data_IF_718956947169
#
_entry.id   IF_718956947169
#
_cell.length_a   1.000
_cell.length_b   1.000
_cell.length_c   1.000
_cell.angle_alpha   90.00
_cell.angle_beta   90.00
_cell.angle_gamma   90.00
#
_symmetry.space_group_name_H-M   'P 1'
#
loop_
_entity.id
_entity.type
_entity.pdbx_description
1 polymer ?
#
# COMPACT_ATOMS: atom_id res chain seq x y z
N UNK A 1 -2.18 -48.58 -9.33
CA UNK A 1 -1.98 -46.59 -8.93
C UNK A 1 -0.66 -46.25 -10.04
N UNK A 2 -0.92 -45.86 -11.26
CA UNK A 2 -0.13 -45.60 -12.37
C UNK A 2 0.74 -44.58 -11.70
N UNK A 3 1.82 -44.86 -11.32
CA UNK A 3 3.07 -43.60 -10.26
C UNK A 3 3.07 -43.29 -12.31
N UNK A 4 2.62 -41.91 -13.19
CA UNK A 4 3.50 -41.22 -13.85
C UNK A 4 5.13 -40.68 -13.40
N UNK A 5 5.64 -41.26 -14.47
CA UNK A 5 6.90 -40.54 -14.42
C UNK A 5 7.12 -38.94 -14.52
N UNK A 6 7.04 -38.18 -13.66
CA UNK A 6 7.31 -36.82 -13.57
C UNK A 6 8.85 -36.24 -13.23
N UNK A 7 9.77 -36.35 -14.34
CA UNK A 7 10.72 -36.04 -14.41
C UNK A 7 11.18 -35.55 -15.75
N UNK A 8 10.61 -34.33 -16.12
CA UNK A 8 11.64 -33.52 -16.88
C UNK A 8 12.60 -32.73 -17.01
N UNK A 9 13.65 -33.62 -17.17
CA UNK A 9 15.12 -33.08 -16.66
C UNK A 9 15.04 -31.57 -17.77
N UNK A 10 14.87 -30.71 -16.79
CA UNK A 10 15.47 -28.90 -17.57
C UNK A 10 14.51 -28.41 -17.81
N UNK A 11 13.17 -28.54 -17.37
CA UNK A 11 11.81 -27.79 -17.52
C UNK A 11 11.09 -27.59 -16.40
N UNK A 12 10.94 -26.48 -16.21
CA UNK A 12 10.00 -25.82 -14.53
C UNK A 12 8.57 -26.63 -14.98
N UNK A 13 7.84 -26.93 -14.23
CA UNK A 13 6.40 -27.46 -14.68
C UNK A 13 5.43 -26.22 -14.12
N UNK A 14 5.19 -25.44 -14.59
CA UNK A 14 4.29 -24.32 -14.90
C UNK A 14 3.05 -24.27 -14.61
N UNK A 15 2.73 -24.92 -15.46
CA UNK A 15 1.39 -25.48 -15.70
C UNK A 15 0.70 -26.84 -14.55
N UNK A 16 1.91 -27.27 -13.86
CA UNK A 16 1.55 -28.09 -12.89
C UNK A 16 0.30 -29.12 -13.16
N UNK A 17 0.04 -29.85 -11.56
CA UNK A 17 -0.72 -30.86 -11.94
C UNK A 17 -2.31 -30.44 -11.37
N UNK A 18 -3.58 -30.51 -11.63
CA UNK A 18 -4.79 -30.20 -11.05
C UNK A 18 -5.30 -31.50 -10.32
N UNK A 19 -5.32 -31.80 -8.97
CA UNK A 19 -6.17 -32.57 -8.20
C UNK A 19 -7.36 -32.06 -8.04
N UNK A 20 -8.47 -32.79 -8.36
CA UNK A 20 -10.24 -32.36 -8.35
C UNK A 20 -10.57 -32.81 -7.48
N UNK A 21 -11.60 -31.96 -6.62
CA UNK A 21 -12.33 -32.46 -5.90
C UNK A 21 -11.92 -32.33 -4.44
N UNK A 22 -10.06 -31.96 -4.24
CA UNK A 22 -9.60 -31.88 -3.36
C UNK A 22 -9.57 -31.08 -2.08
N UNK A 23 -11.04 -30.53 -1.79
CA UNK A 23 -11.65 -29.73 -0.73
C UNK A 23 -12.42 -29.16 -0.82
N UNK A 24 -13.14 -28.15 0.53
CA UNK A 24 -13.81 -27.20 0.07
C UNK A 24 -13.17 -25.77 0.09
N UNK A 25 -13.48 -24.59 -0.48
CA UNK A 25 -13.28 -23.76 -0.53
C UNK A 25 -13.63 -22.95 1.11
N UNK A 26 -12.66 -22.13 1.79
CA UNK A 26 -12.41 -22.07 3.38
C UNK A 26 -13.48 -20.77 2.94
N UNK A 27 -13.64 -19.89 1.97
CA UNK A 27 -14.70 -18.72 2.15
C UNK A 27 -16.41 -19.15 1.77
N UNK A 28 -16.66 -19.75 0.85
CA UNK A 28 -17.92 -20.75 0.56
C UNK A 28 -18.38 -21.96 0.53
N UNK A 29 -17.52 -22.62 1.28
CA UNK A 29 -17.71 -24.40 1.45
C UNK A 29 -18.18 -24.66 0.16
N UNK A 30 -17.79 -24.29 -0.84
CA UNK A 30 -18.11 -25.27 -2.68
C UNK A 30 -16.85 -26.37 -2.45
N UNK A 31 -16.79 -27.37 -3.20
CA UNK A 31 -15.89 -28.26 -3.47
C UNK A 31 -15.06 -27.47 -4.85
N UNK A 32 -13.51 -27.47 -4.52
CA UNK A 32 -12.39 -26.93 -5.11
C UNK A 32 -11.86 -27.72 -5.97
N UNK A 33 -11.15 -27.49 -6.56
CA UNK A 33 -9.74 -28.11 -7.17
C UNK A 33 -8.53 -27.37 -6.13
N UNK A 34 -7.45 -28.48 -6.52
CA UNK A 34 -6.34 -27.87 -5.81
C UNK A 34 -5.85 -27.90 -6.98
N UNK A 35 -4.82 -26.82 -7.24
CA UNK A 35 -3.41 -26.74 -8.36
C UNK A 35 -1.73 -26.87 -7.66
N UNK A 36 -1.35 -28.02 -8.33
CA UNK A 36 0.02 -28.20 -7.66
C UNK A 36 0.77 -27.91 -8.97
N UNK A 37 2.05 -27.02 -9.00
CA UNK A 37 3.16 -26.66 -9.60
C UNK A 37 4.30 -26.08 -8.99
N UNK A 38 5.11 -25.91 -9.90
CA UNK A 38 6.71 -25.45 -9.85
C UNK A 38 6.61 -23.90 -10.17
N UNK A 39 7.56 -23.15 -9.05
CA UNK A 39 7.61 -21.96 -8.96
C UNK A 39 8.89 -21.39 -8.67
N UNK A 40 9.78 -20.45 -9.36
CA UNK A 40 11.48 -20.16 -9.29
C UNK A 40 11.04 -18.61 -8.89
N UNK A 41 11.15 -19.02 -7.12
CA UNK A 41 11.09 -17.47 -6.09
C UNK A 41 12.52 -17.59 -5.77
N UNK A 42 12.97 -16.30 -6.00
CA UNK A 42 14.35 -15.96 -4.56
C UNK A 42 15.38 -16.92 -5.06
N UNK A 43 15.74 -16.94 -6.81
CA UNK A 43 17.05 -18.60 -6.82
C UNK A 43 16.47 -20.14 -6.82
N UNK A 44 15.69 -20.18 -6.24
CA UNK A 44 15.11 -21.53 -6.22
C UNK A 44 13.97 -21.86 -6.92
N UNK A 45 13.85 -23.45 -7.19
CA UNK A 45 12.81 -24.04 -7.23
C UNK A 45 11.82 -24.64 -6.28
N UNK A 46 10.38 -24.00 -5.66
CA UNK A 46 10.00 -23.88 -4.83
C UNK A 46 8.41 -25.14 -5.62
N UNK A 47 8.15 -25.89 -4.42
CA UNK A 47 6.68 -26.82 -5.36
C UNK A 47 5.68 -25.83 -4.20
N UNK A 48 4.98 -25.57 -5.24
CA UNK A 48 3.43 -24.23 -4.73
C UNK A 48 1.99 -25.05 -4.74
N UNK A 49 1.47 -24.70 -4.03
CA UNK A 49 -0.17 -25.21 -4.06
C UNK A 49 -1.00 -24.31 -4.71
N UNK A 50 -2.07 -23.37 -4.97
CA UNK A 50 -3.20 -23.10 -5.45
C UNK A 50 -4.73 -23.61 -5.00
N UNK A 51 -5.58 -22.81 -4.81
CA UNK A 51 -6.66 -23.04 -4.50
C UNK A 51 -7.38 -21.92 -5.82
N UNK A 52 -8.20 -22.30 -6.36
CA UNK A 52 -8.89 -20.99 -7.00
C UNK A 52 -10.30 -21.33 -7.25
N UNK A 53 -11.33 -21.00 -6.54
CA UNK A 53 -12.47 -21.15 -5.95
C UNK A 53 -13.32 -20.35 -7.68
N UNK A 54 -14.27 -21.34 -8.72
CA UNK A 54 -14.69 -20.75 -9.36
C UNK A 54 -16.15 -20.05 -8.87
N UNK A 55 -16.78 -20.32 -8.05
CA UNK A 55 -18.17 -20.01 -7.34
C UNK A 55 -17.66 -18.65 -6.42
N UNK A 56 -16.96 -18.09 -5.83
CA UNK A 56 -16.71 -16.94 -5.25
C UNK A 56 -15.47 -16.58 -5.45
N UNK A 57 -14.58 -16.68 -6.74
CA UNK A 57 -13.71 -15.58 -6.91
C UNK A 57 -12.38 -16.03 -5.81
N UNK A 58 -12.31 -17.03 -4.68
CA UNK A 58 -11.45 -16.94 -4.01
C UNK A 58 -10.18 -17.14 -4.48
N UNK A 59 -9.16 -16.83 -4.00
CA UNK A 59 -7.86 -17.25 -4.72
C UNK A 59 -7.15 -17.55 -3.10
N UNK A 60 -5.74 -18.37 -3.37
CA UNK A 60 -4.83 -18.83 -2.06
C UNK A 60 -4.04 -19.40 -3.02
N UNK A 61 -2.42 -18.80 -2.96
CA UNK A 61 -1.86 -20.04 -3.13
C UNK A 61 -0.48 -19.81 -1.91
N UNK A 62 0.43 -20.72 -2.13
CA UNK A 62 1.70 -20.62 -1.03
C UNK A 62 2.91 -20.63 -2.31
N UNK A 63 2.75 -19.14 -3.34
CA UNK A 63 3.61 -18.55 -4.18
C UNK A 63 4.03 -17.16 -3.25
N UNK A 64 4.98 -17.19 -3.06
CA UNK A 64 5.64 -15.93 -2.66
C UNK A 64 5.25 -14.93 -3.59
N UNK A 65 5.26 -15.15 -5.32
CA UNK A 65 5.22 -14.08 -5.56
C UNK A 65 4.21 -14.17 -6.73
N UNK A 66 2.95 -14.53 -5.99
CA UNK A 66 1.79 -14.18 -6.63
C UNK A 66 0.92 -13.28 -6.80
N UNK A 67 0.64 -12.69 -7.95
CA UNK A 67 0.47 -10.99 -7.66
C UNK A 67 -1.45 -11.17 -7.38
N UNK A 68 -2.10 -12.10 -6.68
CA UNK A 68 -3.39 -11.86 -6.62
C UNK A 68 -3.19 -12.03 -5.81
N UNK A 69 -2.65 -12.91 -4.71
CA UNK A 69 -2.11 -12.83 -3.33
C UNK A 69 -1.82 -11.57 -3.10
N UNK A 70 -0.75 -11.15 -3.41
CA UNK A 70 -0.20 -9.54 -3.62
C UNK A 70 -1.01 -8.40 -3.05
N UNK A 71 -1.78 -8.52 -4.84
CA UNK A 71 -2.98 -7.53 -4.65
C UNK A 71 -4.36 -7.50 -3.47
N UNK A 72 -3.99 -8.75 -3.03
CA UNK A 72 -5.30 -9.02 -1.98
C UNK A 72 -4.53 -8.34 -0.64
N UNK A 73 -3.35 -8.42 -0.24
CA UNK A 73 -2.86 -7.95 0.64
C UNK A 73 -2.19 -6.62 1.04
N UNK A 74 -2.27 -6.20 -0.23
CA UNK A 74 -2.05 -4.65 -0.44
C UNK A 74 -3.00 -4.07 -0.04
N UNK A 75 -3.93 -4.57 -0.45
CA UNK A 75 -5.65 -3.90 -0.59
C UNK A 75 -5.95 -3.79 1.20
N UNK A 76 -6.26 -4.55 1.77
CA UNK A 76 -6.16 -5.26 3.52
C UNK A 76 -5.53 -4.60 4.21
N UNK A 77 -4.02 -3.86 3.74
CA UNK A 77 -3.40 -2.95 4.28
C UNK A 77 -3.59 -1.52 4.23
N UNK A 78 -4.49 -1.08 3.11
CA UNK A 78 -4.55 0.22 2.47
C UNK A 78 -6.49 0.36 3.26
N UNK A 79 -6.91 -0.66 3.51
CA UNK A 79 -7.74 -0.72 4.46
C UNK A 79 -8.01 -0.64 5.80
N UNK A 80 -6.80 -1.22 6.42
CA UNK A 80 -6.61 -1.55 7.92
C UNK A 80 -6.07 0.23 8.46
N UNK A 81 -4.77 0.64 7.46
CA UNK A 81 -4.41 2.38 7.51
C UNK A 81 -5.41 3.26 7.55
N UNK A 82 -6.70 3.03 6.38
CA UNK A 82 -7.60 3.94 6.69
C UNK A 82 -7.94 3.85 8.19
N UNK A 83 -8.46 2.48 8.25
CA UNK A 83 -9.49 2.24 9.75
C UNK A 83 -8.24 3.08 10.69
N UNK A 84 -7.13 2.83 10.84
CA UNK A 84 -6.38 3.05 12.06
C UNK A 84 -6.18 4.74 12.03
N UNK A 85 -6.34 5.25 10.94
CA UNK A 85 -7.01 7.42 11.04
C UNK A 85 -8.83 7.07 11.30
N UNK A 86 -9.09 6.30 11.06
CA UNK A 86 -10.89 6.68 11.52
C UNK A 86 -11.32 6.73 10.38
N UNK A 87 -10.72 6.74 8.77
CA UNK A 87 -11.23 6.89 8.02
C UNK A 87 -12.09 5.67 7.52
N UNK A 88 -13.16 5.59 7.28
CA UNK A 88 -14.17 4.59 6.92
C UNK A 88 -15.00 5.43 5.89
N UNK A 89 -15.27 6.01 5.41
CA UNK A 89 -15.55 7.12 4.24
C UNK A 89 -14.99 8.04 3.40
N UNK A 90 -16.13 8.45 2.18
CA UNK A 90 -15.62 9.81 1.37
C UNK A 90 -15.18 10.69 2.18
N UNK A 91 -16.77 11.05 2.83
CA UNK A 91 -16.34 12.52 4.00
C UNK A 91 -15.47 12.28 5.01
N UNK A 92 -15.11 11.08 5.64
CA UNK A 92 -14.06 11.32 6.76
C UNK A 92 -12.65 11.70 5.72
N UNK A 93 -12.59 10.46 4.68
CA UNK A 93 -11.38 11.58 3.89
C UNK A 93 -11.39 12.72 3.53
N UNK A 94 -12.09 13.49 2.97
CA UNK A 94 -11.91 14.59 2.52
C UNK A 94 -11.83 15.46 4.24
N UNK A 95 -12.43 15.51 4.88
CA UNK A 95 -11.97 15.92 6.79
C UNK A 95 -10.79 15.73 6.84
N UNK A 96 -10.08 14.48 7.10
CA UNK A 96 -8.97 14.08 7.32
C UNK A 96 -8.17 14.69 6.31
N UNK A 97 -8.46 15.17 4.73
CA UNK A 97 -7.59 15.90 4.30
C UNK A 97 -7.62 17.10 4.33
N UNK A 98 -8.47 18.21 4.87
CA UNK A 98 -8.75 19.41 4.82
C UNK A 98 -7.86 19.59 6.26
N UNK A 99 -7.70 18.63 7.34
CA UNK A 99 -7.19 18.89 8.52
C UNK A 99 -5.54 19.02 8.28
N UNK A 100 -5.06 18.21 7.65
CA UNK A 100 -4.28 18.49 7.18
C UNK A 100 -3.38 19.52 6.41
N UNK A 101 -4.34 20.32 5.64
CA UNK A 101 -4.01 21.20 4.79
C UNK A 101 -4.14 22.40 5.96
N UNK A 102 -5.18 22.28 6.87
CA UNK A 102 -5.08 23.35 7.62
C UNK A 102 -4.02 23.57 8.83
N UNK A 103 -3.65 22.32 9.21
CA UNK A 103 -2.36 22.27 10.19
C UNK A 103 -0.94 22.54 8.81
N UNK A 104 -0.98 22.60 8.00
CA UNK A 104 0.15 22.96 6.82
C UNK A 104 0.25 24.15 7.14
N UNK A 105 -1.21 25.26 6.80
CA UNK A 105 -0.88 26.33 6.69
C UNK A 105 -0.66 27.30 8.37
N UNK A 106 -1.14 26.60 8.97
CA UNK A 106 -0.81 26.94 10.80
C UNK A 106 1.06 26.44 10.69
N UNK A 107 1.47 26.26 10.08
CA UNK A 107 2.55 25.12 10.36
C UNK A 107 3.71 26.87 9.88
N UNK A 108 3.10 27.03 8.10
CA UNK A 108 3.51 27.53 7.50
C UNK A 108 3.65 29.27 7.97
N UNK A 109 2.54 29.58 8.12
CA UNK A 109 2.33 31.41 8.95
C UNK A 109 2.99 31.04 10.20
N UNK A 110 3.75 30.33 10.75
CA UNK A 110 4.32 29.97 12.13
C UNK A 110 5.93 30.14 11.66
N UNK A 111 5.97 29.69 10.56
CA UNK A 111 7.59 29.70 10.06
C UNK A 111 7.63 31.46 9.13
N UNK A 112 7.00 31.63 8.77
CA UNK A 112 6.85 33.14 8.33
C UNK A 112 7.31 33.81 9.23
N UNK A 113 6.38 33.65 10.48
CA UNK A 113 6.68 34.95 11.74
C UNK A 113 8.31 34.64 12.18
N UNK A 114 8.57 33.30 12.56
CA UNK A 114 9.28 33.31 13.50
C UNK A 114 10.84 32.90 12.38
N UNK A 115 11.08 32.87 11.19
CA UNK A 115 12.20 33.26 10.15
C UNK A 115 11.11 33.86 9.09
N UNK A 116 11.38 35.14 9.13
CA UNK A 116 11.10 36.21 8.28
C UNK A 116 11.62 36.21 7.07
N UNK A 117 13.55 36.40 7.00
CA UNK A 117 14.70 36.08 5.90
C UNK A 117 14.80 34.46 5.81
N UNK A 118 14.76 33.94 4.72
CA UNK A 118 14.61 32.83 4.27
C UNK A 118 16.23 32.07 4.20
N UNK A 119 17.16 33.24 4.21
CA UNK A 119 18.21 33.00 3.79
C UNK A 119 19.37 33.20 5.14
N UNK A 120 18.73 33.62 6.62
CA UNK A 120 19.04 33.47 7.60
C UNK A 120 19.11 31.76 8.43
N UNK A 121 18.52 31.25 8.56
CA UNK A 121 17.75 29.68 8.70
C UNK A 121 19.20 28.59 8.40
N UNK A 122 19.72 28.73 9.21
CA UNK A 122 21.41 27.76 9.66
C UNK A 122 20.61 26.16 10.09
N UNK A 123 19.73 25.78 9.37
CA UNK A 123 18.69 24.84 10.06
C UNK A 123 17.48 25.43 10.74
N UNK A 124 16.53 25.33 10.91
CA UNK A 124 15.60 25.27 11.53
C UNK A 124 15.38 24.61 12.77
N UNK A 125 14.92 24.82 13.95
CA UNK A 125 15.13 23.86 14.95
C UNK A 125 14.16 22.90 14.84
N UNK A 126 14.97 21.74 15.64
CA UNK A 126 13.46 20.43 15.82
C UNK A 126 12.62 20.52 15.69
N UNK A 127 11.91 21.25 16.72
CA UNK A 127 10.43 21.61 17.28
C UNK A 127 9.64 22.24 15.79
N UNK A 128 10.19 22.78 14.84
CA UNK A 128 9.22 22.81 13.66
C UNK A 128 9.07 21.81 13.23
N UNK A 129 10.09 20.64 12.92
CA UNK A 129 10.73 19.44 12.31
C UNK A 129 9.26 18.48 12.40
N UNK A 130 9.32 17.63 13.95
CA UNK A 130 8.82 17.26 14.33
C UNK A 130 6.85 17.33 13.52
N UNK A 131 6.16 18.49 14.05
CA UNK A 131 5.07 18.88 13.60
C UNK A 131 4.42 18.31 11.73
N UNK A 132 5.83 19.26 10.54
CA UNK A 132 6.10 19.08 9.71
C UNK A 132 6.05 17.45 9.12
N UNK A 133 6.91 16.52 9.99
CA UNK A 133 7.34 15.28 9.62
C UNK A 133 6.25 14.57 9.39
N UNK A 134 5.48 14.84 11.02
CA UNK A 134 3.68 14.29 11.15
C UNK A 134 2.87 14.48 10.40
N UNK A 135 2.58 15.65 9.90
CA UNK A 135 1.87 15.78 8.40
C UNK A 135 2.56 15.30 7.37
N UNK A 136 3.48 15.16 7.03
CA UNK A 136 4.19 14.42 5.47
C UNK A 136 3.82 13.26 5.93
N UNK A 137 3.86 12.33 7.19
CA UNK A 137 4.04 10.78 7.06
C UNK A 137 2.41 10.75 6.89
N UNK A 138 1.40 11.66 7.69
CA UNK A 138 -0.35 11.54 7.12
C UNK A 138 -0.57 11.32 6.34
N UNK A 139 0.10 12.53 5.74
CA UNK A 139 -0.10 12.53 3.94
C UNK A 139 0.18 11.70 3.00
N UNK A 140 1.73 11.22 3.22
CA UNK A 140 2.18 9.73 2.49
C UNK A 140 1.45 8.28 3.16
N UNK A 141 0.56 8.37 4.35
CA UNK A 141 0.02 7.60 4.37
C UNK A 141 -1.49 7.85 3.97
N UNK A 142 -2.02 8.99 3.53
CA UNK A 142 -3.21 8.61 2.46
C UNK A 142 -3.33 8.41 1.23
N UNK A 143 -1.59 8.77 0.38
CA UNK A 143 -1.72 8.09 -0.48
C UNK A 143 -1.74 6.44 -1.08
N UNK A 144 -1.63 5.63 0.34
CA UNK A 144 -1.79 4.16 0.53
C UNK A 144 -3.42 3.80 0.52
N UNK A 145 -3.95 4.94 0.83
CA UNK A 145 -5.14 4.22 1.55
C UNK A 145 -6.05 4.50 0.41
N UNK A 146 -7.25 3.72 0.11
CA UNK A 146 -8.49 3.40 -0.88
C UNK A 146 -9.14 4.99 -1.17
N UNK A 147 -9.34 5.84 -0.92
CA UNK A 147 -9.53 7.22 -0.73
C UNK A 147 -8.69 7.93 -1.59
N UNK A 148 -7.37 7.67 -1.76
CA UNK A 148 -6.61 8.62 -2.51
C UNK A 148 -7.00 8.48 -4.24
N UNK A 149 -7.07 7.78 -4.64
CA UNK A 149 -7.61 7.78 -5.93
C UNK A 149 -8.72 8.97 -6.44
N UNK A 150 -9.76 8.65 -5.42
CA UNK A 150 -11.04 10.01 -5.58
C UNK A 150 -10.75 11.34 -6.43
N UNK A 151 -11.44 11.84 -7.04
CA UNK A 151 -10.86 13.07 -8.10
C UNK A 151 -10.77 13.83 -7.19
N UNK A 152 -12.11 14.19 -5.72
CA UNK A 152 -12.30 15.07 -4.92
C UNK A 152 -10.59 15.16 -3.56
N UNK A 153 -10.29 13.89 -3.59
CA UNK A 153 -8.81 13.70 -2.93
C UNK A 153 -7.77 14.01 -3.43
N UNK A 154 -7.72 14.08 -4.89
CA UNK A 154 -6.59 14.14 -5.70
C UNK A 154 -6.33 16.16 -5.22
N UNK A 155 -6.96 16.64 -5.76
CA UNK A 155 -7.19 18.34 -5.26
C UNK A 155 -6.73 18.86 -4.16
N UNK A 156 -6.82 18.34 -3.18
CA UNK A 156 -6.48 18.43 -1.72
C UNK A 156 -5.14 18.19 -1.62
N UNK A 157 -4.89 16.99 -1.58
CA UNK A 157 -3.34 16.21 -1.96
C UNK A 157 -2.45 17.14 -2.87
N UNK A 158 -3.16 17.77 -3.62
CA UNK A 158 -2.43 18.19 -4.25
C UNK A 158 -1.49 19.62 -3.88
N UNK A 159 -2.55 20.63 -3.47
CA UNK A 159 -2.39 21.54 -2.60
C UNK A 159 -1.61 21.63 -1.63
N UNK A 160 -1.81 20.32 -0.27
CA UNK A 160 -1.41 19.91 0.96
C UNK A 160 0.52 19.74 0.04
N UNK A 161 0.63 18.94 -0.89
CA UNK A 161 1.56 18.59 -1.22
C UNK A 161 2.78 20.04 -1.28
N UNK A 162 2.45 20.78 -2.38
CA UNK A 162 2.63 22.01 -3.14
C UNK A 162 3.16 22.96 -1.72
N UNK A 163 2.03 22.78 -0.51
CA UNK A 163 2.26 23.87 0.89
C UNK A 163 3.36 23.03 1.49
N UNK A 164 3.30 22.10 1.80
CA UNK A 164 4.51 21.07 2.11
C UNK A 164 5.88 21.33 1.79
N UNK A 165 6.22 21.59 0.52
CA UNK A 165 7.48 21.58 -0.43
C UNK A 165 7.62 23.55 -0.05
N UNK A 166 6.52 24.63 -0.13
CA UNK A 166 6.88 25.66 0.05
C UNK A 166 7.29 26.01 1.62
N UNK A 167 6.87 24.80 2.85
CA UNK A 167 7.84 25.25 3.61
C UNK A 167 8.77 24.06 3.89
N UNK A 168 9.40 23.41 3.44
CA UNK A 168 10.22 23.05 3.33
C UNK A 168 11.38 23.66 2.77
N UNK A 169 10.98 24.79 1.70
CA UNK A 169 11.96 25.67 0.71
C UNK A 169 12.26 27.14 1.80
N UNK A 170 10.90 27.82 2.80
CA UNK A 170 11.10 28.88 3.26
C UNK A 170 11.99 28.61 4.49
N UNK A 171 11.81 26.93 5.14
CA UNK A 171 13.05 26.72 6.09
C UNK A 171 14.53 25.94 5.76
N UNK A 172 15.04 26.24 4.66
CA UNK A 172 15.82 26.16 3.77
C UNK A 172 16.26 24.62 4.08
N UNK A 173 15.13 23.51 3.91
CA UNK A 173 15.59 22.10 3.83
C UNK A 173 15.80 21.95 2.62
N UNK A 174 17.26 21.21 2.07
CA UNK A 174 17.48 20.86 0.69
C UNK A 174 16.39 19.42 0.33
N UNK A 175 16.70 18.39 1.40
CA UNK A 175 15.92 17.03 0.94
C UNK A 175 14.38 17.18 1.77
N UNK A 176 13.58 17.97 0.46
CA UNK A 176 12.14 17.19 0.99
C UNK A 176 12.06 15.68 0.74
N UNK A 177 10.89 15.74 1.60
CA UNK A 177 10.28 14.24 1.58
C UNK A 177 10.01 13.94 0.22
#
# INVERSE_FOLDING_TARGET
>A
MYYGTLVSEGVIDLDGFTIHNAGECPSCNVLVDHRLYESCSYGCLNQCRSIDCPACGYHSCDDDCCSACHARSVKEESEELAISYGITSNSHALLFLADIETELMILFAKARIDFPDASAANAAPRSYMEPITDVAIRLHDFHKMPYSALPSSKEIVSVSSSLLNDIYIHLGWPDGF
#
